data_IF_431688994616
#
_entry.id   IF_431688994616
#
_cell.length_a   1.000
_cell.length_b   1.000
_cell.length_c   1.000
_cell.angle_alpha   90.00
_cell.angle_beta   90.00
_cell.angle_gamma   90.00
#
_symmetry.space_group_name_H-M   'P 1'
#
loop_
_entity.id
_entity.type
_entity.pdbx_description
1 polymer ?
#
# COMPACT_ATOMS: atom_id res chain seq x y z
N UNK A 1 -24.84 32.39 -10.17
CA UNK A 1 -24.57 30.90 -10.48
C UNK A 1 -23.40 30.34 -9.35
N UNK A 2 -23.62 30.08 -8.27
CA UNK A 2 -22.16 29.77 -7.26
C UNK A 2 -21.61 28.49 -8.36
N UNK A 3 -20.29 28.93 -8.50
CA UNK A 3 -19.42 27.45 -9.41
C UNK A 3 -20.18 26.19 -7.84
N UNK A 4 -20.62 25.09 -8.40
CA UNK A 4 -20.52 23.51 -7.39
C UNK A 4 -18.89 23.60 -7.71
N UNK A 5 -18.10 23.50 -6.52
CA UNK A 5 -16.96 22.48 -6.48
C UNK A 5 -17.07 21.40 -6.48
N UNK A 6 -16.60 19.96 -7.31
CA UNK A 6 -16.32 18.82 -6.62
C UNK A 6 -15.33 18.23 -6.67
N UNK A 7 -14.96 18.17 -5.14
CA UNK A 7 -13.52 17.48 -4.93
C UNK A 7 -13.46 16.49 -5.67
N UNK A 8 -11.78 16.77 -5.77
CA UNK A 8 -11.62 15.18 -6.44
C UNK A 8 -11.71 13.63 -4.95
N UNK A 9 -11.87 13.73 -4.00
CA UNK A 9 -12.25 12.66 -3.30
C UNK A 9 -12.80 13.37 -2.16
N UNK A 10 -14.18 12.54 -1.74
CA UNK A 10 -15.09 12.83 -0.18
C UNK A 10 -14.71 11.10 0.32
N UNK A 11 -14.25 11.38 1.56
CA UNK A 11 -13.99 10.35 2.89
C UNK A 11 -15.77 10.31 3.09
N UNK A 12 -16.39 8.81 3.32
CA UNK A 12 -17.74 8.71 3.82
C UNK A 12 -17.64 7.95 5.60
N UNK A 13 -17.88 8.40 6.36
CA UNK A 13 -18.42 8.11 7.50
C UNK A 13 -19.36 7.72 7.70
N UNK A 14 -20.20 6.44 8.33
CA UNK A 14 -21.39 6.64 8.45
C UNK A 14 -21.78 7.77 10.04
N UNK A 15 -22.93 7.98 10.05
CA UNK A 15 -22.80 8.12 11.58
C UNK A 15 -22.89 7.46 12.82
N UNK A 16 -22.65 6.02 12.71
CA UNK A 16 -22.28 4.95 13.83
C UNK A 16 -20.89 5.07 13.87
N UNK A 17 -20.35 5.05 12.74
CA UNK A 17 -18.48 4.77 12.57
C UNK A 17 -18.13 6.17 13.38
N UNK A 18 -18.87 7.51 12.86
CA UNK A 18 -18.62 8.76 13.49
C UNK A 18 -18.36 8.54 15.11
N UNK A 19 -19.86 8.25 15.97
CA UNK A 19 -19.89 7.93 17.20
C UNK A 19 -18.96 7.07 17.66
N UNK A 20 -19.04 5.76 17.46
CA UNK A 20 -17.95 4.70 17.74
C UNK A 20 -16.58 5.01 17.65
N UNK A 21 -15.60 6.19 16.72
CA UNK A 21 -14.45 6.40 16.76
C UNK A 21 -14.25 7.56 17.85
N UNK A 22 -15.65 8.53 18.13
CA UNK A 22 -15.32 9.51 18.92
C UNK A 22 -15.55 8.40 20.28
N UNK A 23 -16.13 7.36 20.75
CA UNK A 23 -16.69 6.78 22.15
C UNK A 23 -15.30 6.13 22.47
N UNK A 24 -14.40 5.60 20.96
CA UNK A 24 -13.12 5.27 21.40
C UNK A 24 -11.89 5.50 21.47
N UNK A 25 -12.07 6.91 21.04
CA UNK A 25 -10.75 8.05 21.66
C UNK A 25 -11.53 8.25 22.80
N UNK A 26 -12.46 8.59 23.35
CA UNK A 26 -12.57 9.13 24.44
C UNK A 26 -12.06 8.03 25.84
N UNK A 27 -12.89 7.29 25.71
CA UNK A 27 -12.42 5.80 26.68
C UNK A 27 -10.61 5.49 26.33
N UNK A 28 -10.11 5.55 25.31
CA UNK A 28 -8.34 5.59 25.17
C UNK A 28 -7.67 7.15 26.15
N UNK A 29 -8.20 8.13 26.15
CA UNK A 29 -7.61 9.15 26.89
C UNK A 29 -8.32 9.00 28.06
N UNK A 30 -9.08 8.60 28.65
CA UNK A 30 -9.68 8.47 30.08
C UNK A 30 -9.22 6.83 30.49
N UNK A 31 -7.90 6.24 29.79
CA UNK A 31 -7.65 5.04 30.20
C UNK A 31 -5.74 5.45 30.44
N UNK A 32 -5.11 4.25 31.22
CA UNK A 32 -4.07 4.13 31.14
C UNK A 32 -3.00 3.46 29.73
N UNK A 33 -3.71 3.13 28.89
CA UNK A 33 -3.36 2.27 28.02
C UNK A 33 -1.89 3.27 27.08
N UNK A 34 -1.16 3.01 26.35
CA UNK A 34 -0.41 3.26 25.32
C UNK A 34 -1.32 4.14 24.68
N UNK A 35 -0.60 5.25 24.05
CA UNK A 35 -1.25 6.07 22.80
C UNK A 35 -0.79 6.15 21.22
N UNK A 36 0.10 5.59 21.42
CA UNK A 36 0.73 4.94 20.10
C UNK A 36 1.42 3.33 20.48
N UNK A 37 1.35 2.41 19.52
CA UNK A 37 1.57 0.72 19.42
C UNK A 37 0.81 0.18 20.52
N UNK A 38 -0.76 0.82 20.50
CA UNK A 38 -1.30 -0.05 21.57
C UNK A 38 -2.21 -1.27 20.70
N UNK A 39 -3.02 -1.11 21.86
CA UNK A 39 -4.13 -2.73 21.22
C UNK A 39 -4.97 -1.89 20.15
N UNK A 40 -5.49 -0.64 19.60
CA UNK A 40 -6.20 -0.57 18.58
C UNK A 40 -5.28 -0.68 17.26
N UNK A 41 -3.59 -0.57 17.41
CA UNK A 41 -3.04 -0.85 16.58
C UNK A 41 -3.00 -2.69 16.49
N UNK A 42 -2.85 -3.27 17.69
CA UNK A 42 -2.92 -4.70 17.14
C UNK A 42 -4.27 -4.84 16.69
N UNK A 43 -4.95 -4.77 16.85
CA UNK A 43 -6.72 -4.86 16.48
C UNK A 43 -6.78 -4.61 15.30
N UNK A 44 -6.25 -3.43 14.47
CA UNK A 44 -6.24 -3.30 13.16
C UNK A 44 -5.32 -3.93 12.31
N UNK A 45 -4.07 -4.23 12.87
CA UNK A 45 -3.49 -5.09 12.05
C UNK A 45 -3.98 -6.68 11.75
N UNK A 46 -4.91 -6.59 12.92
CA UNK A 46 -5.52 -8.21 12.54
C UNK A 46 -6.74 -8.27 11.60
N UNK A 47 -7.41 -7.11 11.80
CA UNK A 47 -8.83 -6.74 10.79
C UNK A 47 -7.56 -6.86 9.53
N UNK A 48 -6.98 -6.07 9.01
CA UNK A 48 -5.96 -5.97 7.80
C UNK A 48 -5.73 -6.97 7.57
N UNK A 49 -5.01 -8.31 8.38
CA UNK A 49 -4.09 -9.52 7.81
C UNK A 49 -5.42 -10.47 7.25
N UNK A 50 -6.39 -10.16 8.00
CA UNK A 50 -7.75 -11.27 7.44
C UNK A 50 -8.28 -10.74 6.46
N UNK A 51 -8.49 -9.26 6.17
CA UNK A 51 -9.03 -9.06 4.92
C UNK A 51 -8.14 -9.21 4.14
N UNK A 52 -6.82 -9.15 4.08
CA UNK A 52 -6.23 -9.21 2.95
C UNK A 52 -5.80 -10.69 2.71
N UNK A 53 -5.65 -11.62 3.91
CA UNK A 53 -5.41 -12.86 3.71
C UNK A 53 -3.95 -13.04 3.98
N UNK A 54 -3.66 -12.31 4.69
CA UNK A 54 -2.01 -12.67 4.42
C UNK A 54 -1.76 -12.83 6.16
N UNK A 55 -0.26 -13.62 6.24
CA UNK A 55 -0.37 -14.36 8.11
C UNK A 55 0.22 -12.86 8.87
N UNK A 56 0.69 -11.54 8.86
CA UNK A 56 1.36 -10.71 8.90
C UNK A 56 0.90 -9.11 8.54
N UNK A 57 0.67 -8.84 9.66
CA UNK A 57 0.53 -7.13 9.19
C UNK A 57 1.19 -6.05 9.90
N UNK A 58 2.27 -4.94 10.03
CA UNK A 58 2.60 -3.80 10.57
C UNK A 58 1.52 -2.34 10.44
N UNK A 59 1.42 -1.99 11.35
CA UNK A 59 1.20 -0.14 11.15
C UNK A 59 2.15 0.58 11.30
N UNK A 60 2.30 1.50 10.19
CA UNK A 60 3.53 2.71 10.87
C UNK A 60 3.06 3.90 10.32
N UNK A 61 3.92 5.20 10.39
CA UNK A 61 3.45 6.43 10.48
C UNK A 61 2.87 6.83 8.94
N UNK A 62 3.34 6.31 8.04
CA UNK A 62 2.92 6.81 6.61
C UNK A 62 2.98 5.76 5.61
N UNK A 63 2.34 6.00 4.12
CA UNK A 63 2.94 4.73 3.73
C UNK A 63 4.00 5.15 2.46
N UNK A 64 4.45 6.18 2.63
CA UNK A 64 6.31 6.43 2.29
C UNK A 64 6.98 5.74 3.35
N UNK A 65 7.01 5.40 4.23
CA UNK A 65 7.67 4.60 5.83
C UNK A 65 7.19 3.25 5.33
N UNK A 66 6.05 3.05 4.73
CA UNK A 66 5.55 1.18 4.67
C UNK A 66 6.82 0.91 3.94
N UNK A 67 7.09 1.77 2.46
CA UNK A 67 7.86 1.41 1.03
C UNK A 67 8.81 1.28 1.65
N UNK A 68 9.74 2.19 2.78
CA UNK A 68 11.01 2.49 3.24
C UNK A 68 11.30 1.37 4.00
N UNK A 69 10.39 0.85 4.59
CA UNK A 69 10.87 -0.37 5.95
C UNK A 69 10.77 -1.60 5.21
N UNK A 70 9.66 -1.62 4.11
CA UNK A 70 9.48 -2.95 3.13
C UNK A 70 11.04 -3.18 2.35
N UNK A 71 11.28 -2.18 1.69
CA UNK A 71 12.96 -1.92 1.22
C UNK A 71 13.77 -2.73 1.92
N UNK A 72 14.00 -1.51 3.23
CA UNK A 72 15.10 -2.24 3.92
C UNK A 72 15.04 -3.63 5.14
N UNK A 73 14.19 -4.19 5.20
CA UNK A 73 13.29 -5.79 5.96
C UNK A 73 14.00 -6.44 4.66
N UNK A 74 13.83 -6.02 3.13
CA UNK A 74 14.06 -7.29 1.86
C UNK A 74 15.95 -6.62 2.01
N UNK A 75 16.49 -5.88 2.65
CA UNK A 75 17.82 -5.63 2.47
C UNK A 75 18.25 -5.14 1.04
N UNK A 76 17.41 -4.37 0.75
CA UNK A 76 18.00 -3.62 -0.84
C UNK A 76 19.14 -2.43 -0.60
N UNK A 77 19.85 -2.34 0.64
CA UNK A 77 20.14 -1.56 0.69
C UNK A 77 22.08 -1.61 -0.18
N UNK A 78 22.49 -0.50 -0.73
CA UNK A 78 24.00 -0.29 -1.26
C UNK A 78 23.37 -1.56 -2.46
N UNK A 79 22.44 -1.96 -2.90
CA UNK A 79 21.86 -2.29 -4.43
C UNK A 79 20.93 -1.31 -5.27
N UNK A 80 20.38 -1.92 -6.31
CA UNK A 80 19.37 -0.69 -6.89
C UNK A 80 18.07 -1.77 -7.05
N UNK A 81 16.90 -0.77 -7.29
CA UNK A 81 15.71 -1.40 -7.28
C UNK A 81 14.86 -0.58 -7.85
N UNK A 82 14.28 -1.38 -8.85
CA UNK A 82 13.59 -1.20 -10.23
C UNK A 82 12.08 -0.29 -9.98
N UNK A 83 11.75 0.82 -10.13
CA UNK A 83 10.60 1.11 -10.10
C UNK A 83 9.82 2.09 -11.25
N UNK A 84 8.23 2.10 -11.99
CA UNK A 84 8.27 2.61 -12.87
C UNK A 84 8.23 4.09 -12.89
N UNK A 85 8.49 4.94 -14.30
CA UNK A 85 8.49 5.67 -14.04
C UNK A 85 6.64 6.85 -13.21
N UNK A 86 5.71 6.00 -14.18
CA UNK A 86 4.37 7.01 -13.59
C UNK A 86 4.80 7.18 -12.40
N UNK A 87 5.20 6.31 -10.93
CA UNK A 87 4.50 6.35 -9.55
C UNK A 87 4.87 7.71 -9.15
N UNK A 88 4.20 7.69 -7.87
CA UNK A 88 4.29 8.62 -7.00
C UNK A 88 5.47 8.96 -6.64
N UNK A 89 6.13 10.44 -6.70
CA UNK A 89 7.82 10.36 -5.74
C UNK A 89 8.59 10.02 -4.67
N UNK A 90 6.99 9.80 -4.07
CA UNK A 90 6.94 8.56 -2.66
C UNK A 90 8.16 7.66 -2.67
N UNK A 91 7.63 6.95 -3.87
CA UNK A 91 8.39 5.10 -3.80
C UNK A 91 10.09 5.71 -4.37
N UNK A 92 10.52 6.35 -5.26
CA UNK A 92 11.78 6.87 -5.38
C UNK A 92 12.53 7.47 -4.18
N UNK A 93 11.45 7.86 -3.02
CA UNK A 93 12.29 8.65 -2.22
C UNK A 93 12.38 7.63 -1.39
N UNK A 94 11.58 6.80 -0.98
CA UNK A 94 11.74 5.39 -0.05
C UNK A 94 12.81 4.72 -0.58
N UNK A 95 13.02 4.49 -1.83
CA UNK A 95 14.46 3.78 -2.15
C UNK A 95 15.44 4.43 -1.65
N UNK A 96 15.50 5.24 -2.22
CA UNK A 96 17.13 6.47 -1.74
C UNK A 96 17.28 6.51 0.31
N UNK A 97 15.94 6.65 0.69
CA UNK A 97 15.85 6.54 2.24
C UNK A 97 16.14 4.76 2.84
N UNK A 98 16.31 4.37 1.79
CA UNK A 98 16.19 2.84 1.86
C UNK A 98 17.72 2.36 1.97
N UNK A 99 18.60 3.07 1.64
CA UNK A 99 20.07 3.42 1.10
C UNK A 99 20.29 2.28 -0.21
N UNK A 100 19.24 2.46 -0.71
CA UNK A 100 19.17 1.93 -2.42
C UNK A 100 19.52 2.99 -3.31
N UNK A 101 19.61 3.04 -4.68
CA UNK A 101 19.36 3.79 -6.02
C UNK A 101 18.10 3.07 -6.69
N UNK A 102 17.44 3.98 -7.24
CA UNK A 102 16.52 3.94 -8.05
C UNK A 102 16.61 3.97 -9.49
N UNK A 103 16.41 2.74 -9.96
CA UNK A 103 15.94 2.54 -11.10
C UNK A 103 14.99 2.52 -12.10
N UNK A 104 14.71 3.74 -12.79
CA UNK A 104 13.69 4.05 -13.62
C UNK A 104 12.97 3.11 -14.84
N UNK A 105 12.23 2.21 -14.68
CA UNK A 105 12.08 1.64 -16.52
C UNK A 105 9.85 2.38 -16.49
N UNK A 106 9.84 2.01 -18.30
CA UNK A 106 9.00 2.76 -18.52
C UNK A 106 7.31 1.70 -18.12
N UNK A 107 6.37 2.33 -17.77
CA UNK A 107 5.17 1.51 -17.36
C UNK A 107 4.05 1.37 -18.33
N UNK A 108 3.57 0.23 -18.17
CA UNK A 108 2.19 -0.41 -19.13
C UNK A 108 0.95 0.80 -18.97
N UNK A 109 0.05 0.35 -20.00
CA UNK A 109 -0.67 1.27 -19.86
C UNK A 109 -1.59 1.61 -18.51
N UNK A 110 -1.30 0.02 -17.86
CA UNK A 110 -1.94 0.45 -16.23
C UNK A 110 -0.92 0.83 -15.33
N UNK A 111 -0.06 1.20 -15.47
CA UNK A 111 1.07 1.74 -14.58
C UNK A 111 2.01 0.84 -13.79
N UNK A 112 1.79 -0.94 -14.20
CA UNK A 112 3.01 -1.43 -13.49
C UNK A 112 3.72 -1.74 -14.79
N UNK A 113 5.33 -1.21 -14.08
CA UNK A 113 6.39 -1.41 -15.06
C UNK A 113 6.86 -2.34 -16.51
N UNK A 114 7.08 -2.10 -16.97
CA UNK A 114 7.37 -2.91 -18.33
C UNK A 114 7.75 -4.30 -17.88
N UNK A 115 7.58 -5.83 -17.92
CA UNK A 115 8.65 -7.01 -17.62
C UNK A 115 9.71 -6.64 -18.30
N UNK A 116 9.88 -6.69 -19.73
CA UNK A 116 10.39 -6.70 -20.73
C UNK A 116 11.84 -5.39 -20.81
N UNK A 117 11.22 -4.33 -20.09
CA UNK A 117 12.54 -3.57 -19.66
C UNK A 117 13.17 -3.91 -18.21
N UNK A 118 12.55 -4.47 -17.44
CA UNK A 118 12.53 -4.97 -16.36
C UNK A 118 13.56 -6.49 -16.75
N UNK A 119 13.42 -7.46 -17.63
CA UNK A 119 14.41 -8.15 -17.75
C UNK A 119 15.89 -8.13 -18.69
N UNK A 120 15.59 -7.05 -19.22
CA UNK A 120 16.87 -6.48 -19.49
C UNK A 120 17.71 -5.88 -18.64
N UNK A 121 16.79 -5.49 -17.78
CA UNK A 121 18.12 -4.70 -16.58
C UNK A 121 18.74 -6.02 -15.80
N UNK A 122 17.26 -6.90 -15.79
CA UNK A 122 18.28 -7.95 -14.51
C UNK A 122 19.48 -8.72 -15.20
N UNK A 123 19.19 -9.09 -16.77
CA UNK A 123 19.85 -9.54 -17.38
C UNK A 123 21.40 -9.13 -17.96
N UNK A 124 21.78 -7.48 -17.26
CA UNK A 124 22.85 -6.83 -18.06
C UNK A 124 23.61 -6.54 -16.21
N UNK A 125 22.68 -6.35 -15.33
CA UNK A 125 23.06 -5.36 -13.89
C UNK A 125 22.79 -6.14 -12.85
N UNK A 126 24.56 -6.56 -11.97
CA UNK A 126 24.51 -7.48 -11.55
C UNK A 126 23.92 -7.24 -9.95
N UNK A 127 23.61 -6.02 -9.37
CA UNK A 127 23.18 -5.09 -8.44
C UNK A 127 21.32 -5.18 -8.01
N UNK A 128 20.80 -5.18 -8.81
CA UNK A 128 19.60 -5.36 -8.78
C UNK A 128 18.65 -6.36 -7.50
N UNK A 129 18.53 -5.86 -6.09
CA UNK A 129 17.97 -6.26 -5.09
C UNK A 129 16.42 -6.40 -5.06
N UNK A 130 15.20 -5.28 -5.60
CA UNK A 130 14.11 -5.78 -5.93
C UNK A 130 14.06 -5.04 -6.95
N UNK A 131 12.56 -5.26 -7.33
CA UNK A 131 11.48 -4.70 -8.34
C UNK A 131 10.64 -4.10 -7.70
N UNK A 132 10.07 -3.33 -7.86
CA UNK A 132 8.49 -2.27 -6.90
C UNK A 132 7.29 -2.40 -8.18
N UNK A 133 6.33 -3.02 -7.87
CA UNK A 133 5.38 -3.48 -8.44
C UNK A 133 4.64 -2.21 -8.25
N UNK A 134 3.97 -1.35 -9.02
CA UNK A 134 2.64 -0.28 -9.31
C UNK A 134 1.82 -0.66 -9.33
N UNK A 135 0.87 -1.00 -7.97
CA UNK A 135 -0.89 -1.02 -8.15
C UNK A 135 -1.18 0.38 -8.74
N UNK A 136 -1.46 1.20 -9.51
CA UNK A 136 -1.88 2.33 -9.99
C UNK A 136 -3.49 2.84 -9.67
N UNK A 137 -3.93 3.67 -9.77
CA UNK A 137 -5.35 3.35 -9.56
C UNK A 137 -6.12 2.60 -8.67
N UNK A 138 -5.54 1.84 -8.45
CA UNK A 138 -6.31 0.49 -7.84
C UNK A 138 -5.98 -1.07 -8.84
N UNK A 139 -5.59 -0.34 -10.21
CA UNK A 139 -5.49 -1.47 -10.80
C UNK A 139 -4.41 -2.09 -10.68
N UNK A 140 -4.57 -3.84 -10.17
CA UNK A 140 -3.04 -4.47 -10.56
C UNK A 140 -3.23 -5.55 -11.69
N UNK A 141 -1.91 -5.21 -12.42
CA UNK A 141 -1.51 -5.33 -13.57
C UNK A 141 -1.78 -6.86 -14.35
N UNK A 142 -1.63 -8.07 -14.87
CA UNK A 142 -1.56 -9.41 -15.26
C UNK A 142 -0.13 -9.06 -15.41
N UNK A 143 0.31 -8.54 -15.48
CA UNK A 143 1.84 -8.46 -15.67
C UNK A 143 2.64 -8.61 -14.55
N UNK A 144 1.97 -8.86 -13.52
CA UNK A 144 2.66 -9.33 -12.00
C UNK A 144 2.83 -10.69 -11.80
N UNK A 145 2.66 -11.32 -12.52
CA UNK A 145 2.90 -13.32 -12.47
C UNK A 145 3.96 -13.21 -13.10
N UNK A 146 4.80 -12.75 -14.14
CA UNK A 146 6.01 -12.04 -15.16
C UNK A 146 6.87 -11.49 -14.11
N UNK A 147 6.34 -10.34 -13.67
CA UNK A 147 7.36 -9.51 -13.04
C UNK A 147 7.94 -10.60 -11.75
N UNK A 148 6.99 -10.96 -11.13
CA UNK A 148 8.02 -12.31 -9.61
C UNK A 148 8.34 -13.64 -10.56
N UNK A 149 8.00 -14.10 -11.56
CA UNK A 149 8.79 -15.30 -12.15
C UNK A 149 10.04 -14.50 -12.39
N UNK A 150 10.47 -13.46 -12.92
CA UNK A 150 11.33 -12.72 -13.41
C UNK A 150 12.44 -12.69 -12.12
N UNK A 151 11.57 -12.19 -11.03
CA UNK A 151 12.40 -11.58 -9.72
C UNK A 151 12.81 -12.87 -8.77
N UNK A 152 11.90 -13.95 -8.92
CA UNK A 152 12.17 -15.34 -8.37
C UNK A 152 13.91 -15.89 -9.14
N UNK A 153 13.60 -15.93 -10.56
CA UNK A 153 14.60 -16.98 -11.18
C UNK A 153 15.79 -15.71 -11.17
N UNK A 154 15.67 -15.04 -10.82
CA UNK A 154 17.12 -13.79 -10.97
C UNK A 154 17.45 -13.57 -9.47
N UNK A 155 16.79 -14.03 -8.28
CA UNK A 155 17.26 -13.74 -6.68
C UNK A 155 16.69 -12.67 -6.47
N UNK A 156 15.82 -11.95 -7.00
CA UNK A 156 15.16 -10.29 -6.37
C UNK A 156 14.14 -10.16 -5.76
N UNK A 157 13.71 -9.59 -4.96
CA UNK A 157 12.76 -9.24 -4.30
C UNK A 157 11.59 -8.20 -5.10
N UNK A 158 10.47 -9.14 -5.60
CA UNK A 158 9.02 -8.76 -5.53
C UNK A 158 8.21 -7.80 -5.00
N UNK A 159 8.45 -6.42 -4.54
CA UNK A 159 7.62 -5.95 -3.96
C UNK A 159 6.80 -5.14 -4.19
N UNK A 160 5.22 -5.49 -3.26
CA UNK A 160 4.64 -4.02 -3.90
C UNK A 160 4.03 -2.37 -3.30
N UNK A 161 4.19 -1.91 -4.44
CA UNK A 161 3.43 -0.29 -3.63
C UNK A 161 1.41 -0.84 -4.24
N UNK A 162 1.57 -0.74 -3.29
CA UNK A 162 0.04 -0.94 -2.64
C UNK A 162 -1.38 0.06 -2.49
N UNK A 163 -0.11 1.11 -2.38
CA UNK A 163 -0.86 2.77 -1.85
C UNK A 163 -2.22 3.28 -2.55
N UNK A 164 -2.52 2.73 -3.57
CA UNK A 164 -3.97 2.65 -4.13
C UNK A 164 -5.02 1.83 -4.49
N UNK A 165 -3.84 0.38 -3.70
CA UNK A 165 -4.86 -0.54 -4.09
C UNK A 165 -5.40 -1.53 -3.02
N UNK A 166 -5.79 -1.22 -1.86
CA UNK A 166 -6.52 -1.35 -0.45
C UNK A 166 -8.00 -1.97 -1.42
N UNK A 167 -8.15 -2.87 -1.22
CA UNK A 167 -9.78 -4.00 -1.35
C UNK A 167 -9.23 -4.61 -3.02
N UNK A 168 -8.56 -3.88 -3.78
CA UNK A 168 -8.17 -4.63 -5.13
C UNK A 168 -7.57 -6.00 -5.07
N UNK A 169 -8.16 -7.29 -6.06
CA UNK A 169 -7.84 -8.00 -6.00
C UNK A 169 -7.88 -8.58 -7.91
N UNK A 170 -6.64 -9.61 -8.10
CA UNK A 170 -6.25 -9.78 -9.25
C UNK A 170 -6.71 -11.82 -8.92
N UNK A 171 -7.57 -12.54 -9.96
CA UNK A 171 -7.64 -13.56 -9.83
C UNK A 171 -7.74 -14.02 -8.02
N UNK A 172 -8.79 -13.75 -7.69
CA UNK A 172 -9.14 -13.92 -6.32
C UNK A 172 -7.78 -13.81 -5.23
N UNK A 173 -6.89 -13.09 -5.46
CA UNK A 173 -5.48 -12.72 -4.52
C UNK A 173 -6.06 -11.41 -3.75
N UNK A 174 -5.68 -10.86 -3.16
CA UNK A 174 -6.00 -8.86 -3.16
C UNK A 174 -4.24 -8.60 -3.07
N UNK A 175 -4.41 -7.36 -3.56
CA UNK A 175 -3.40 -6.77 -3.57
C UNK A 175 -2.61 -6.50 -1.81
N UNK A 176 -1.19 -6.60 -2.25
CA UNK A 176 -0.58 -7.01 -0.37
C UNK A 176 -0.61 -8.06 -0.29
N UNK A 177 -0.88 -9.43 -1.24
CA UNK A 177 -0.84 -10.64 -0.65
C UNK A 177 0.13 -11.45 -2.13
N UNK A 178 0.13 -10.74 -3.12
CA UNK A 178 0.89 -11.02 -3.91
C UNK A 178 2.41 -10.80 -4.42
N UNK A 179 3.40 -9.90 -3.92
CA UNK A 179 4.85 -10.26 -3.69
C UNK A 179 5.25 -10.31 -2.13
N UNK A 180 6.67 -10.53 -2.27
CA UNK A 180 7.37 -10.82 -0.68
C UNK A 180 7.38 -10.30 0.53
N UNK A 181 6.45 -8.74 0.04
CA UNK A 181 5.85 -7.58 1.10
C UNK A 181 5.15 -6.60 0.09
N UNK A 182 4.60 -5.95 1.12
CA UNK A 182 3.38 -4.31 0.29
C UNK A 182 3.59 -3.74 1.41
N UNK A 183 3.21 -2.32 0.89
CA UNK A 183 3.33 -0.93 1.51
C UNK A 183 1.92 -0.95 1.07
N UNK A 184 1.30 -0.37 1.72
CA UNK A 184 -0.18 0.76 1.81
C UNK A 184 -0.14 2.19 2.24
N UNK A 185 -0.61 2.90 1.77
CA UNK A 185 -0.77 4.60 2.36
C UNK A 185 -2.52 4.54 3.04
N UNK A 186 -2.49 5.04 3.98
CA UNK A 186 -3.77 5.24 4.73
C UNK A 186 -3.77 7.13 4.83
N UNK A 187 -3.22 7.72 3.96
CA UNK A 187 -3.43 9.00 3.90
C UNK A 187 -4.84 9.44 3.57
N UNK A 188 -5.24 10.37 4.19
CA UNK A 188 -6.65 11.30 3.93
C UNK A 188 -7.48 11.10 2.26
N UNK A 189 -6.52 10.60 1.31
CA UNK A 189 -7.86 10.39 0.46
C UNK A 189 -7.56 9.09 -0.69
N UNK A 190 -6.86 7.91 0.41
CA UNK A 190 -7.11 6.86 0.20
C UNK A 190 -7.86 5.72 0.55
N UNK A 191 -8.68 4.96 0.20
CA UNK A 191 -9.73 4.06 -0.32
C UNK A 191 -9.90 3.96 0.76
N UNK A 192 -8.97 2.91 1.89
CA UNK A 192 -8.67 3.34 3.57
C UNK A 192 -8.18 4.01 3.79
N UNK A 193 -8.93 4.80 4.57
CA UNK A 193 -7.78 6.19 5.66
C UNK A 193 -7.84 6.57 7.20
N UNK A 194 -6.69 6.25 7.40
CA UNK A 194 -6.73 6.97 8.97
C UNK A 194 -6.55 8.22 9.02
N UNK A 195 -6.22 8.91 8.00
CA UNK A 195 -6.12 11.02 8.16
C UNK A 195 -4.69 10.50 7.50
N UNK A 196 -3.56 10.00 8.57
CA UNK A 196 -2.18 9.81 8.04
C UNK A 196 -2.37 7.94 9.04
N UNK A 197 -0.95 7.70 7.52
CA UNK A 197 -0.09 6.08 8.26
C UNK A 197 -0.16 5.32 7.03
N UNK A 198 0.57 4.35 7.52
CA UNK A 198 0.64 3.59 6.32
C UNK A 198 0.55 1.97 6.95
N UNK A 199 0.57 0.68 6.38
CA UNK A 199 0.51 -0.57 6.43
C UNK A 199 1.59 -1.36 5.34
N UNK A 200 2.38 -2.71 5.85
CA UNK A 200 3.19 -3.35 5.70
C UNK A 200 1.77 -4.78 5.86
N UNK A 201 2.31 -5.22 4.62
CA UNK A 201 1.47 -6.89 4.91
C UNK A 201 3.11 -7.99 4.34
N UNK A 202 3.18 -8.83 4.88
CA UNK A 202 3.40 -10.17 4.30
C UNK A 202 3.18 -11.10 5.00
N UNK A 203 3.87 -11.75 4.43
CA UNK A 203 3.83 -14.04 4.94
C UNK A 203 5.11 -14.26 5.26
N UNK A 204 6.14 -13.76 5.47
CA UNK A 204 7.32 -13.62 5.78
C UNK A 204 7.56 -13.06 6.97
N UNK A 205 7.83 -13.83 8.09
CA UNK A 205 7.99 -13.64 9.67
C UNK A 205 9.17 -13.03 9.99
N UNK A 206 9.72 -13.42 9.26
CA UNK A 206 11.57 -12.55 9.54
C UNK A 206 10.98 -11.08 9.10
N UNK A 207 10.39 -10.66 7.68
CA UNK A 207 10.37 -9.54 7.07
C UNK A 207 9.73 -8.72 8.27
N UNK A 208 9.11 -9.22 8.73
CA UNK A 208 7.80 -8.41 9.63
C UNK A 208 8.59 -8.20 10.58
N UNK A 209 9.15 -8.50 11.26
CA UNK A 209 9.83 -8.64 12.81
C UNK A 209 10.66 -7.47 12.46
N UNK A 210 11.62 -7.48 11.01
CA UNK A 210 12.69 -6.38 11.12
C UNK A 210 11.83 -5.26 10.68
N UNK A 211 10.60 -5.50 9.86
CA UNK A 211 9.57 -4.18 10.09
C UNK A 211 9.40 -3.46 11.06
N UNK A 212 8.93 -4.21 12.24
CA UNK A 212 8.35 -3.92 13.94
C UNK A 212 9.68 -2.96 14.44
N UNK A 213 10.95 -3.53 14.23
CA UNK A 213 12.16 -3.26 14.63
C UNK A 213 12.68 -1.84 14.29
N UNK A 214 12.77 -1.45 12.41
CA UNK A 214 12.73 -1.09 12.18
C UNK A 214 11.44 0.45 12.43
N UNK A 215 10.61 0.22 12.25
CA UNK A 215 9.21 1.16 12.30
C UNK A 215 9.61 1.74 13.78
N UNK A 216 10.59 1.53 14.77
CA UNK A 216 10.35 1.94 16.46
C UNK A 216 11.81 1.75 16.33
N UNK A 217 12.55 3.05 15.87
CA UNK A 217 13.96 3.42 16.12
C UNK A 217 15.07 2.17 15.62
N UNK A 218 14.78 1.08 15.16
CA UNK A 218 15.75 0.13 15.07
C UNK A 218 15.92 -0.99 16.73
N UNK A 219 15.13 -0.36 17.50
CA UNK A 219 14.67 -0.95 18.97
C UNK A 219 14.15 -2.58 18.78
N UNK A 220 14.99 -3.71 19.14
CA UNK A 220 15.07 -5.27 19.55
C UNK A 220 15.06 -5.45 21.19
N UNK A 221 14.57 -5.93 21.73
CA UNK A 221 14.11 -5.84 23.25
C UNK A 221 14.54 -5.04 23.95
N UNK A 222 14.48 -3.19 23.35
CA UNK A 222 14.65 -2.10 24.21
C UNK A 222 16.66 -1.87 24.02
N UNK A 223 17.07 -2.84 22.87
CA UNK A 223 18.36 -2.55 22.70
C UNK A 223 18.76 -1.96 20.86
N UNK A 224 19.03 -1.26 21.00
CA UNK A 224 19.22 -0.22 19.46
C UNK A 224 20.37 -0.93 18.87
N UNK A 225 19.98 -2.13 18.16
CA UNK A 225 20.35 -3.23 17.02
C UNK A 225 20.73 -2.53 15.47
N UNK A 226 19.87 -1.45 15.01
CA UNK A 226 20.06 -0.63 13.71
C UNK A 226 19.62 0.43 13.83
N UNK A 227 20.00 1.78 12.78
CA UNK A 227 18.92 2.84 12.97
C UNK A 227 17.89 2.71 12.12
N UNK A 228 17.00 2.03 13.39
CA UNK A 228 15.29 2.50 12.62
C UNK A 228 15.00 4.42 12.47
N UNK A 229 13.36 4.32 12.15
CA UNK A 229 12.75 5.17 11.80
C UNK A 229 12.27 5.57 13.34
N UNK A 230 11.52 6.87 13.07
CA UNK A 230 10.18 7.28 14.42
C UNK A 230 8.73 7.15 13.48
N UNK A 231 8.68 6.34 13.18
CA UNK A 231 7.69 5.75 12.02
C UNK A 231 6.27 4.99 12.51
N UNK A 232 5.62 5.30 14.22
CA UNK A 232 4.97 4.77 15.55
C UNK A 232 3.94 4.87 14.43
N UNK A 233 2.18 4.21 14.39
CA UNK A 233 0.66 4.70 14.50
C UNK A 233 0.74 4.90 15.67
N UNK A 234 -0.25 5.88 15.58
CA UNK A 234 -1.05 6.10 17.01
C UNK A 234 -2.29 6.01 16.71
N UNK A 235 -2.93 5.14 18.05
CA UNK A 235 -3.99 4.48 18.35
C UNK A 235 -5.19 5.08 18.08
N UNK A 236 -5.45 6.82 18.39
CA UNK A 236 -6.46 7.13 17.12
C UNK A 236 -6.86 6.86 15.94
N UNK A 237 -4.69 6.50 15.10
CA UNK A 237 -5.52 7.03 13.94
C UNK A 237 -6.02 5.46 13.70
N UNK A 238 -5.55 4.11 14.38
CA UNK A 238 -5.18 2.47 14.43
C UNK A 238 -7.36 2.57 14.34
N UNK A 239 -8.01 3.40 15.29
CA UNK A 239 -9.45 3.36 15.61
C UNK A 239 -10.09 4.04 14.71
N UNK A 240 -9.53 4.88 13.87
CA UNK A 240 -10.28 5.95 12.59
C UNK A 240 -10.38 4.48 11.60
N UNK A 241 -9.06 3.54 10.83
CA UNK A 241 -8.70 2.97 10.53
C UNK A 241 -9.80 1.64 10.59
N UNK A 242 -10.29 1.13 12.04
CA UNK A 242 -10.53 0.17 11.97
C UNK A 242 -12.38 0.42 11.41
N UNK A 243 -12.71 1.80 11.72
CA UNK A 243 -14.47 2.02 11.38
C UNK A 243 -13.98 2.51 9.93
N UNK A 244 -13.18 2.42 9.53
CA UNK A 244 -13.04 2.59 7.53
C UNK A 244 -12.86 1.19 7.11
N UNK A 245 -12.12 0.20 7.62
CA UNK A 245 -12.19 -0.96 7.52
C UNK A 245 -13.66 -1.58 7.41
N UNK A 246 -14.46 -1.41 8.14
CA UNK A 246 -15.67 -2.13 8.13
C UNK A 246 -16.77 -1.56 7.62
N UNK A 247 -16.32 -0.35 6.77
CA UNK A 247 -16.93 -0.30 5.55
C UNK A 247 -16.79 -0.67 4.03
N UNK A 248 -15.41 -0.85 4.05
CA UNK A 248 -14.69 -0.65 2.99
C UNK A 248 -15.36 -1.48 1.90
N UNK A 249 -15.96 -2.39 1.81
CA UNK A 249 -16.80 -3.45 0.94
C UNK A 249 -18.08 -1.93 0.44
N UNK A 250 -18.22 -1.58 1.05
CA UNK A 250 -19.73 -0.57 0.60
C UNK A 250 -19.07 0.66 -0.05
N UNK A 251 -18.03 0.85 0.20
CA UNK A 251 -17.07 2.16 -0.29
C UNK A 251 -16.83 1.60 -1.71
N UNK A 252 -16.02 0.84 -1.79
CA UNK A 252 -15.55 0.13 -3.18
C UNK A 252 -16.90 -0.43 -3.92
N UNK A 253 -17.76 -0.97 -3.54
CA UNK A 253 -18.81 -0.85 -4.24
C UNK A 253 -19.25 0.57 -4.92
N UNK A 254 -19.46 1.26 -4.25
CA UNK A 254 -19.85 2.69 -4.49
C UNK A 254 -18.93 3.32 -5.69
N UNK A 255 -17.75 2.98 -5.34
CA UNK A 255 -16.63 3.23 -6.65
C UNK A 255 -16.91 3.01 -7.94
N UNK A 256 -17.11 1.40 -7.89
CA UNK A 256 -17.62 0.95 -8.74
C UNK A 256 -18.86 1.19 -9.34
N UNK A 257 -20.02 1.26 -9.22
CA UNK A 257 -20.88 2.35 -9.42
C UNK A 257 -20.88 3.22 -9.98
N UNK A 258 -19.97 4.10 -9.41
CA UNK A 258 -19.40 5.55 -10.55
C UNK A 258 -18.64 5.58 -11.37
N UNK A 259 -17.53 4.31 -11.27
CA UNK A 259 -16.62 4.17 -12.54
C UNK A 259 -17.34 3.46 -14.10
N UNK A 260 -18.64 2.53 -13.32
CA UNK A 260 -19.47 2.34 -14.38
C UNK A 260 -20.36 3.32 -15.34
N UNK A 261 -20.55 4.54 -14.54
CA UNK A 261 -21.27 5.89 -14.68
C UNK A 261 -20.38 6.33 -15.84
N UNK A 262 -19.14 6.54 -15.77
CA UNK A 262 -17.98 7.05 -16.72
C UNK A 262 -17.98 6.14 -17.75
N UNK A 263 -17.41 4.56 -17.50
CA UNK A 263 -17.40 4.41 -18.70
C UNK A 263 -18.69 4.11 -19.81
N UNK A 264 -19.97 3.99 -19.27
CA UNK A 264 -20.92 4.18 -20.22
C UNK A 264 -21.00 5.19 -20.93
N UNK A 265 -20.92 6.64 -20.43
CA UNK A 265 -20.66 7.69 -20.47
C UNK A 265 -19.78 8.37 -21.25
N UNK A 266 -18.55 7.90 -21.31
CA UNK A 266 -16.68 8.14 -21.81
C UNK A 266 -17.12 7.24 -23.31
N UNK A 267 -17.56 6.50 -23.48
CA UNK A 267 -17.76 5.29 -24.85
C UNK A 267 -18.35 6.67 -26.10
N UNK A 268 -18.77 7.71 -25.61
CA UNK A 268 -19.45 8.47 -26.95
C UNK A 268 -18.32 9.52 -27.13
N UNK A 269 -17.16 9.69 -26.37
CA UNK A 269 -16.34 10.79 -26.39
C UNK A 269 -15.07 10.37 -27.39
N UNK A 270 -15.46 10.54 -28.58
CA UNK A 270 -14.09 10.31 -29.63
C UNK A 270 -12.70 11.02 -28.91
N UNK A 271 -11.64 9.58 -28.97
CA UNK A 271 -10.41 9.42 -28.51
C UNK A 271 -10.45 10.04 -26.51
N UNK A 272 -11.48 9.28 -26.32
CA UNK A 272 -11.03 9.44 -24.80
C UNK A 272 -11.28 7.34 -24.64
N UNK A 273 -10.76 7.16 -24.12
CA UNK A 273 -10.44 5.13 -23.52
C UNK A 273 -10.32 5.23 -22.37
N UNK A 274 -11.05 4.19 -21.67
CA UNK A 274 -11.51 4.02 -20.64
C UNK A 274 -9.84 3.07 -20.30
N UNK A 275 -8.91 2.62 -19.71
CA UNK A 275 -8.21 2.43 -18.75
C UNK A 275 -8.54 0.66 -19.02
N UNK A 276 -8.20 -0.02 -19.80
CA UNK A 276 -8.50 -1.62 -19.91
C UNK A 276 -8.79 -2.59 -18.72
N UNK A 277 -10.12 -3.35 -18.59
CA UNK A 277 -9.91 -3.79 -17.14
C UNK A 277 -10.52 -5.32 -17.47
N UNK A 278 -9.22 -6.32 -17.38
CA UNK A 278 -9.39 -7.81 -17.27
C UNK A 278 -10.17 -8.37 -16.76
N UNK A 279 -11.04 -9.50 -16.59
CA UNK A 279 -12.36 -10.27 -16.38
C UNK A 279 -11.46 -10.70 -15.33
N UNK A 280 -10.29 -10.60 -14.77
CA UNK A 280 -9.31 -11.51 -13.77
C UNK A 280 -9.46 -10.01 -12.56
N UNK A 281 -9.81 -8.96 -13.14
CA UNK A 281 -9.39 -7.71 -12.09
C UNK A 281 -11.14 -7.44 -11.25
N UNK A 282 -10.96 -7.64 -10.51
CA UNK A 282 -11.56 -6.37 -9.08
C UNK A 282 -10.86 -5.03 -8.55
N UNK A 283 -10.75 -3.64 -9.67
CA UNK A 283 -9.76 -3.44 -8.96
C UNK A 283 -11.15 -1.72 -8.05
N UNK A 284 -10.54 -1.38 -7.02
CA UNK A 284 -11.13 -0.51 -6.34
C UNK A 284 -11.84 0.87 -6.66
N UNK A 285 -10.53 1.21 -7.62
CA UNK A 285 -10.78 2.65 -8.28
C UNK A 285 -10.32 3.65 -8.26
N UNK A 286 -9.15 3.34 -7.28
CA UNK A 286 -8.65 5.01 -6.32
C UNK A 286 -9.07 6.10 -6.85
#
# INVERSE_FOLDING_TARGET
MTKQIIPAARRYFEPESISWVADRIRKLLASEEYLSLGRYCEVFEEEVRRYIGVKYCAVCGSGTDALELILRAAGTAGGRVIIPVTENPAAALAVIRSGAFPVFVDSLHDFSPDPGLVERILSREGDVRAVLGFHGGGFISESVEELRRLCNENNVAFLEDAAHAFGSMLRGVKAGAIGLAAAFSLYATKVLTAGEGGLVTTSNQKLEGKVRTLRNYGLENNELTEIGLSSRMAEAQAIIGIAQLRTIENNIRRREEIAKLYEERLETITGVEPIPKPPSLRPNYY
#
